data_IF_478728629178
#
_entry.id   IF_478728629178
#
_cell.length_a   1.000
_cell.length_b   1.000
_cell.length_c   1.000
_cell.angle_alpha   90.00
_cell.angle_beta   90.00
_cell.angle_gamma   90.00
#
_symmetry.space_group_name_H-M   'P 1'
#
loop_
_entity.id
_entity.type
_entity.pdbx_description
1 polymer ?
#
# COMPACT_ATOMS: atom_id res chain seq x y z
N UNK A 1 -13.28 -20.29 -6.84
CA UNK A 1 -12.88 -18.59 -7.39
C UNK A 1 -12.69 -18.13 -6.18
N UNK A 2 -11.75 -17.33 -5.93
CA UNK A 2 -11.89 -16.68 -4.52
C UNK A 2 -12.36 -15.50 -4.54
N UNK A 3 -13.05 -15.39 -3.51
CA UNK A 3 -14.16 -13.68 -3.64
C UNK A 3 -13.01 -12.35 -2.16
N UNK A 4 -11.67 -13.53 -2.08
CA UNK A 4 -11.11 -12.56 -0.87
C UNK A 4 -10.21 -12.01 -2.06
N UNK A 5 -10.58 -10.85 -2.34
CA UNK A 5 -9.70 -9.78 -3.44
C UNK A 5 -10.61 -8.52 -3.62
N UNK A 6 -9.73 -7.25 -3.44
CA UNK A 6 -10.11 -6.12 -3.39
C UNK A 6 -9.70 -5.45 -4.75
N UNK A 7 -10.46 -4.86 -5.44
CA UNK A 7 -9.80 -3.63 -6.23
C UNK A 7 -10.05 -1.98 -6.17
N UNK A 8 -9.14 -1.22 -6.34
CA UNK A 8 -9.51 0.29 -6.13
C UNK A 8 -9.08 0.52 -7.38
N UNK A 9 -9.41 1.82 -7.58
CA UNK A 9 -9.15 3.21 -8.53
C UNK A 9 -9.17 4.14 -8.11
N UNK A 10 -7.94 4.94 -8.90
CA UNK A 10 -8.12 6.53 -8.10
C UNK A 10 -7.39 7.41 -9.26
N UNK A 11 -7.78 8.77 -9.45
CA UNK A 11 -7.09 9.66 -9.96
C UNK A 11 -6.50 10.38 -9.63
N UNK A 12 -5.11 10.65 -9.57
CA UNK A 12 -4.48 11.63 -8.77
C UNK A 12 -3.78 12.90 -9.49
N UNK A 13 -3.80 13.56 -9.20
CA UNK A 13 -3.39 15.09 -9.88
C UNK A 13 -1.73 14.93 -9.94
N UNK A 14 -0.80 14.18 -9.19
CA UNK A 14 0.23 13.92 -9.07
C UNK A 14 0.66 13.40 -10.09
N UNK A 15 1.93 13.42 -10.72
CA UNK A 15 3.08 12.71 -11.73
C UNK A 15 3.08 11.26 -11.38
N UNK A 16 3.35 9.97 -12.32
CA UNK A 16 3.28 9.00 -11.53
C UNK A 16 4.14 8.86 -11.18
N UNK A 17 5.63 9.68 -11.42
CA UNK A 17 7.23 9.81 -10.65
C UNK A 17 7.15 9.97 -9.05
N UNK A 18 5.82 10.59 -9.27
CA UNK A 18 5.89 11.77 -7.88
C UNK A 18 5.08 10.36 -6.81
N UNK A 19 3.89 9.50 -7.26
CA UNK A 19 2.88 8.73 -6.79
C UNK A 19 3.99 7.24 -6.25
N UNK A 20 4.68 6.88 -7.50
CA UNK A 20 5.51 6.06 -7.45
C UNK A 20 6.65 5.99 -6.56
N UNK A 21 7.19 7.36 -6.24
CA UNK A 21 7.94 7.68 -4.98
C UNK A 21 6.81 7.66 -3.57
N UNK A 22 6.12 7.74 -3.51
CA UNK A 22 5.12 7.54 -2.52
C UNK A 22 5.13 6.35 -2.15
N UNK A 23 5.04 4.88 -3.03
CA UNK A 23 5.27 3.72 -2.86
C UNK A 23 6.62 3.23 -2.32
N UNK A 24 7.74 4.08 -2.68
CA UNK A 24 9.11 3.34 -2.79
C UNK A 24 9.92 4.17 -2.01
N UNK A 25 10.02 5.11 -1.11
CA UNK A 25 10.43 5.54 0.08
C UNK A 25 9.70 5.49 1.24
N UNK A 26 10.07 4.93 2.27
CA UNK A 26 10.06 4.35 3.63
C UNK A 26 9.70 5.34 4.05
N UNK A 27 10.36 6.96 4.50
CA UNK A 27 8.87 7.42 5.49
C UNK A 27 7.87 8.02 4.77
N UNK A 28 7.75 7.97 3.21
CA UNK A 28 6.09 8.36 2.43
C UNK A 28 5.48 7.04 3.08
N UNK A 29 5.85 5.68 2.32
CA UNK A 29 5.82 4.91 3.12
C UNK A 29 4.59 4.90 4.29
N UNK A 30 5.27 5.30 5.20
CA UNK A 30 5.11 5.14 6.68
C UNK A 30 3.52 5.99 6.59
N UNK A 31 3.87 7.31 5.70
CA UNK A 31 3.04 8.68 6.52
C UNK A 31 1.58 8.17 5.33
N UNK A 32 1.39 7.42 4.63
CA UNK A 32 -0.10 7.24 4.24
C UNK A 32 -0.22 5.89 4.22
N UNK A 33 0.42 4.85 4.12
CA UNK A 33 -0.36 3.64 4.07
C UNK A 33 -1.34 2.78 4.85
N UNK A 34 -0.85 3.44 6.66
CA UNK A 34 -2.07 2.78 7.59
C UNK A 34 -2.94 3.38 7.50
N UNK A 35 -4.38 3.12 7.82
CA UNK A 35 -5.44 3.49 7.58
C UNK A 35 -5.47 4.51 8.68
N UNK A 36 -6.42 5.27 8.78
CA UNK A 36 -7.10 6.28 9.75
C UNK A 36 -7.05 5.49 11.19
N UNK A 37 -6.15 5.90 12.27
CA UNK A 37 -6.42 5.82 13.85
C UNK A 37 -5.02 4.90 13.54
N UNK A 38 -4.12 4.97 12.75
CA UNK A 38 -2.51 3.46 12.96
C UNK A 38 -1.62 4.81 12.83
N UNK A 39 -0.62 4.08 13.30
CA UNK A 39 0.56 4.32 13.16
C UNK A 39 1.41 3.48 12.61
N UNK A 40 2.24 3.56 11.43
CA UNK A 40 3.04 2.82 10.85
C UNK A 40 4.87 2.66 11.35
N UNK A 41 5.67 1.92 11.59
CA UNK A 41 6.74 2.06 11.54
C UNK A 41 7.24 0.85 10.43
N UNK A 42 8.03 1.41 10.06
CA UNK A 42 8.95 0.80 8.47
C UNK A 42 9.89 0.10 9.21
N UNK A 43 10.41 -1.50 9.40
CA UNK A 43 11.74 -2.08 10.06
C UNK A 43 12.45 -2.04 8.76
N UNK A 44 11.86 -2.62 7.55
CA UNK A 44 12.85 -2.81 6.17
C UNK A 44 12.01 -2.69 5.03
N UNK A 45 12.79 -1.93 4.14
CA UNK A 45 12.50 -1.56 2.90
C UNK A 45 13.19 -2.19 1.85
N UNK A 46 13.46 -3.04 0.89
CA UNK A 46 14.40 -3.03 0.24
C UNK A 46 13.56 -3.45 -1.74
N UNK A 47 13.79 -1.88 -2.04
CA UNK A 47 12.81 -1.92 -3.23
C UNK A 47 13.44 -2.63 -4.75
N UNK A 48 13.61 -3.84 -4.68
CA UNK A 48 14.05 -4.33 -5.91
C UNK A 48 13.50 -5.99 -5.86
N UNK A 49 13.50 -6.45 -7.02
CA UNK A 49 12.96 -7.47 -7.77
C UNK A 49 13.54 -8.70 -6.10
N UNK A 50 12.75 -9.12 -5.98
CA UNK A 50 13.23 -10.16 -4.30
C UNK A 50 13.69 -9.48 -3.15
N UNK A 51 13.88 -8.32 -2.99
CA UNK A 51 14.03 -7.56 -1.95
C UNK A 51 12.46 -7.50 -0.80
N UNK A 52 12.80 -7.49 0.01
CA UNK A 52 11.71 -7.90 1.24
C UNK A 52 11.53 -6.38 2.16
N UNK A 53 10.33 -6.46 2.51
CA UNK A 53 9.87 -5.21 3.24
C UNK A 53 9.35 -6.09 4.52
N UNK A 54 9.11 -5.16 5.74
CA UNK A 54 8.95 -5.42 7.21
C UNK A 54 8.11 -4.13 7.58
N UNK A 55 6.97 -4.27 8.02
CA UNK A 55 5.99 -2.95 8.63
C UNK A 55 5.43 -3.52 10.05
N UNK A 56 5.25 -2.46 10.79
CA UNK A 56 3.87 -2.61 11.95
C UNK A 56 3.12 -1.45 11.81
N UNK A 57 1.72 -2.16 11.80
CA UNK A 57 0.83 -0.85 12.33
C UNK A 57 0.15 -1.10 13.74
N UNK A 58 0.08 0.28 14.40
CA UNK A 58 -0.24 -0.20 15.79
C UNK A 58 -1.43 1.17 16.03
N UNK A 59 -2.47 0.81 16.10
CA UNK A 59 -3.65 1.08 16.87
C UNK A 59 -3.16 1.98 17.87
N UNK A 60 -3.44 3.58 17.33
CA UNK A 60 -3.33 4.69 18.69
C UNK A 60 -4.78 3.99 19.43
N UNK A 61 -5.64 3.97 19.71
CA UNK A 61 -6.65 4.18 20.52
C UNK A 61 -6.15 2.74 21.95
N UNK A 62 -5.62 1.70 21.15
CA UNK A 62 -5.63 0.54 21.84
C UNK A 62 -4.22 0.66 22.50
N UNK A 63 -3.51 1.12 21.72
CA UNK A 63 -1.83 0.90 21.80
C UNK A 63 -1.42 -0.32 21.12
N UNK A 64 -2.43 -1.74 20.37
CA UNK A 64 -2.27 -2.96 19.99
C UNK A 64 -1.66 -2.93 18.60
N UNK A 65 -1.06 -3.60 18.24
CA UNK A 65 -0.42 -3.73 16.94
C UNK A 65 -0.21 -4.74 15.90
N UNK A 66 -0.11 -5.13 14.99
CA UNK A 66 0.02 -6.48 14.29
C UNK A 66 1.46 -6.00 13.11
N UNK A 67 2.14 -7.02 12.97
CA UNK A 67 3.48 -7.05 11.83
C UNK A 67 2.87 -7.92 10.75
N UNK A 68 3.80 -7.35 9.49
CA UNK A 68 3.23 -8.28 8.37
C UNK A 68 4.42 -8.20 7.60
N UNK A 69 5.10 -8.58 6.31
CA UNK A 69 6.07 -9.30 5.61
C UNK A 69 5.79 -9.08 4.22
N UNK A 70 6.74 -8.91 3.01
CA UNK A 70 6.44 -9.14 1.92
C UNK A 70 7.88 -9.08 1.50
N UNK A 71 7.43 -9.34 0.11
CA UNK A 71 8.82 -9.61 -1.22
C UNK A 71 8.41 -9.00 -2.07
N UNK A 72 8.83 -8.06 -3.27
CA UNK A 72 8.98 -7.60 -4.09
C UNK A 72 8.88 -8.45 -5.18
N UNK A 73 7.65 -8.99 -6.19
CA UNK A 73 8.14 -9.47 -7.23
C UNK A 73 7.84 -8.76 -8.29
N UNK A 74 7.75 -7.65 -8.84
CA UNK A 74 7.74 -7.36 -10.34
C UNK A 74 7.56 -5.83 -9.91
N UNK A 75 9.01 -5.31 -10.69
CA UNK A 75 9.30 -3.86 -10.33
C UNK A 75 9.23 -3.31 -12.15
N UNK A 76 8.31 -2.13 -12.20
CA UNK A 76 8.39 -1.72 -13.71
C UNK A 76 8.41 -0.11 -13.02
N UNK A 77 9.50 0.59 -13.06
CA UNK A 77 9.66 1.77 -12.28
C UNK A 77 8.72 3.02 -12.93
N UNK A 78 8.00 3.30 -11.98
CA UNK A 78 6.91 4.44 -12.69
C UNK A 78 5.78 4.17 -13.33
N UNK A 79 5.76 2.74 -13.61
CA UNK A 79 4.60 2.00 -14.15
C UNK A 79 4.14 0.92 -13.83
N UNK A 80 4.23 0.14 -12.58
CA UNK A 80 4.16 -0.96 -11.78
C UNK A 80 4.89 -1.63 -10.92
N UNK A 81 3.95 -1.81 -9.47
CA UNK A 81 4.40 -2.92 -8.53
C UNK A 81 3.72 -3.77 -8.46
N UNK A 82 4.44 -4.99 -8.04
CA UNK A 82 3.71 -6.19 -7.96
C UNK A 82 4.60 -6.68 -6.40
N UNK A 83 4.13 -7.04 -5.48
CA UNK A 83 4.49 -7.42 -4.09
C UNK A 83 3.08 -8.51 -3.94
N UNK A 84 4.02 -9.56 -3.03
CA UNK A 84 3.45 -10.01 -1.84
C UNK A 84 3.25 -9.20 0.07
N UNK A 85 2.31 -10.21 0.30
CA UNK A 85 2.09 -9.53 1.93
C UNK A 85 1.80 -10.51 2.82
N UNK A 86 2.26 -10.71 4.12
CA UNK A 86 1.65 -12.05 4.75
C UNK A 86 1.71 -11.48 6.43
N UNK A 87 0.49 -11.72 6.93
CA UNK A 87 0.81 -11.19 8.18
C UNK A 87 1.56 -12.12 9.54
N UNK A 88 2.10 -11.76 10.43
CA UNK A 88 2.86 -12.45 11.35
C UNK A 88 2.05 -13.60 12.01
N UNK A 89 0.78 -12.78 12.23
CA UNK A 89 0.42 -13.47 12.63
C UNK A 89 -0.34 -15.30 12.48
N UNK A 90 -0.36 -16.31 13.19
CA UNK A 90 -0.56 -16.96 12.54
C UNK A 90 -1.96 -17.63 12.19
N UNK A 91 -2.70 -17.14 13.57
CA UNK A 91 -4.07 -16.75 12.85
C UNK A 91 -4.80 -16.56 11.59
N UNK A 92 -3.63 -15.94 11.27
CA UNK A 92 -4.00 -15.29 9.96
C UNK A 92 -3.23 -15.88 8.32
N UNK A 93 -3.03 -17.11 8.45
CA UNK A 93 -2.45 -17.61 7.68
C UNK A 93 -2.62 -17.42 5.88
N UNK A 94 -1.43 -17.57 5.26
CA UNK A 94 -1.63 -17.04 3.88
C UNK A 94 -1.06 -16.05 3.27
N UNK A 95 -0.58 -16.07 2.09
CA UNK A 95 0.17 -15.02 1.54
C UNK A 95 -0.72 -13.85 0.51
N UNK A 96 -0.85 -12.80 0.70
CA UNK A 96 -1.46 -11.70 -0.43
C UNK A 96 -0.64 -11.42 -1.39
N UNK A 97 -1.24 -11.06 -2.46
CA UNK A 97 -0.69 -10.73 -3.59
C UNK A 97 -0.94 -9.17 -3.92
N UNK A 98 -0.58 -8.18 -3.57
CA UNK A 98 -0.85 -6.66 -4.48
C UNK A 98 0.02 -6.16 -5.51
N UNK A 99 -1.03 -5.74 -6.54
CA UNK A 99 -0.70 -5.32 -7.81
C UNK A 99 -0.79 -3.37 -7.76
N UNK A 100 0.19 -3.33 -8.62
CA UNK A 100 -0.15 -1.80 -8.01
C UNK A 100 0.32 -1.51 -9.53
N UNK A 101 -0.37 -0.57 -10.96
CA UNK A 101 -0.60 0.15 -11.60
C UNK A 101 -0.37 1.71 -12.17
N UNK A 102 0.56 2.06 -12.52
CA UNK A 102 0.84 4.32 -12.53
C UNK A 102 0.66 4.14 -14.25
N UNK A 103 -0.60 4.51 -14.38
CA UNK A 103 -0.71 4.95 -16.05
C UNK A 103 -0.88 6.87 -16.01
N UNK A 104 0.13 7.50 -17.00
CA UNK A 104 0.25 8.69 -17.11
C UNK A 104 -1.06 8.78 -18.00
N UNK A 105 -1.89 10.00 -16.80
CA UNK A 105 -2.94 10.50 -17.95
C UNK A 105 -3.06 11.98 -18.06
N UNK A 106 -3.84 12.84 -18.71
CA UNK A 106 -4.03 13.99 -18.71
C UNK A 106 -4.39 14.91 -17.89
N UNK A 107 -4.62 14.12 -16.59
CA UNK A 107 -5.17 13.99 -14.98
C UNK A 107 -3.73 14.23 -14.33
N UNK A 108 -3.33 13.34 -14.41
CA UNK A 108 -1.88 13.12 -13.78
C UNK A 108 -2.18 12.09 -13.64
N UNK A 109 -2.07 11.09 -12.91
CA UNK A 109 -1.78 9.05 -12.42
C UNK A 109 -3.39 8.77 -12.53
N UNK A 110 -3.79 7.30 -13.51
CA UNK A 110 -4.69 6.63 -13.06
C UNK A 110 -4.17 5.13 -12.22
N UNK A 111 -4.58 5.37 -10.92
CA UNK A 111 -3.83 4.39 -9.69
C UNK A 111 -4.63 3.49 -9.73
N UNK A 112 -4.64 2.12 -10.74
CA UNK A 112 -5.19 0.72 -9.72
C UNK A 112 -4.36 -0.08 -8.68
N UNK A 113 -5.30 -0.50 -7.84
CA UNK A 113 -4.66 -1.28 -6.79
C UNK A 113 -5.67 -2.49 -6.85
N UNK A 114 -5.21 -3.91 -7.00
CA UNK A 114 -5.80 -5.08 -6.94
C UNK A 114 -4.82 -6.25 -5.82
N UNK A 115 -5.85 -6.18 -4.20
CA UNK A 115 -5.04 -7.10 -3.32
C UNK A 115 -6.15 -8.62 -3.54
N UNK A 116 -5.27 -9.95 -4.06
CA UNK A 116 -5.77 -10.59 -3.80
C UNK A 116 -5.05 -11.92 -2.58
N UNK A 117 -5.47 -12.73 -2.36
CA UNK A 117 -5.65 -14.25 -1.01
C UNK A 117 -5.80 -13.46 -0.10
N UNK A 118 -6.56 -12.30 0.11
CA UNK A 118 -6.91 -12.03 1.55
C UNK A 118 -7.43 -13.02 2.18
N UNK A 119 -6.94 -13.37 3.82
CA UNK A 119 -7.13 -14.56 4.85
C UNK A 119 -8.58 -14.54 4.67
N UNK A 120 -9.95 -15.86 5.10
CA UNK A 120 -10.53 -16.35 4.75
C UNK A 120 -10.98 -15.48 6.00
N UNK A 121 -10.30 -15.09 7.32
CA UNK A 121 -10.96 -14.80 8.41
C UNK A 121 -10.88 -13.41 8.43
N UNK A 122 -10.74 -12.75 7.50
CA UNK A 122 -11.09 -11.36 7.52
C UNK A 122 -11.55 -10.97 6.20
N UNK A 123 -12.81 -9.97 6.49
CA UNK A 123 -13.90 -9.85 5.31
C UNK A 123 -13.28 -8.86 4.25
N UNK A 124 -13.23 -8.86 3.10
CA UNK A 124 -13.01 -8.22 1.82
C UNK A 124 -13.10 -6.91 1.95
N UNK A 125 -14.14 -6.76 2.70
CA UNK A 125 -14.81 -5.30 3.09
C UNK A 125 -13.84 -4.35 3.53
N UNK A 126 -13.40 -5.06 4.66
CA UNK A 126 -12.98 -4.34 5.83
C UNK A 126 -11.05 -3.91 5.31
N UNK A 127 -10.69 -4.79 4.26
CA UNK A 127 -9.43 -4.42 3.68
C UNK A 127 -9.53 -3.51 2.58
N UNK A 128 -11.11 -3.09 1.97
CA UNK A 128 -11.70 -2.33 0.59
C UNK A 128 -11.89 -0.95 1.55
N UNK A 129 -12.24 -0.86 2.80
CA UNK A 129 -11.88 0.04 3.95
C UNK A 129 -11.10 0.96 3.90
N UNK A 130 -9.91 -0.47 4.46
CA UNK A 130 -8.63 0.60 5.20
C UNK A 130 -8.26 0.78 4.04
N UNK A 131 -7.85 0.33 2.38
CA UNK A 131 -7.65 1.08 1.44
C UNK A 131 -7.66 2.68 1.05
N UNK A 132 -9.19 2.52 1.25
CA UNK A 132 -9.88 3.51 0.86
C UNK A 132 -9.15 4.88 1.78
N UNK A 133 -8.94 4.10 3.24
CA UNK A 133 -8.46 5.60 4.41
C UNK A 133 -6.55 5.88 3.66
N UNK A 134 -6.23 4.67 3.19
CA UNK A 134 -4.86 4.78 3.12
C UNK A 134 -4.56 5.78 1.51
N UNK A 135 -5.62 5.38 0.49
CA UNK A 135 -5.50 6.30 -0.50
C UNK A 135 -5.83 7.84 -0.27
N UNK A 136 -6.77 7.69 0.22
CA UNK A 136 -6.84 9.25 1.24
C UNK A 136 -6.26 9.68 1.31
N UNK A 137 -5.10 9.01 2.54
CA UNK A 137 -3.76 10.21 2.26
C UNK A 137 -3.26 10.01 1.50
N UNK A 138 -2.99 9.13 0.86
CA UNK A 138 -1.73 8.91 -0.52
C UNK A 138 -1.95 10.22 -1.22
N UNK A 139 -3.43 10.61 -1.77
CA UNK A 139 -4.18 11.70 -2.52
C UNK A 139 -3.43 13.18 -1.54
N UNK A 140 -3.69 13.23 -0.53
CA UNK A 140 -3.52 14.45 0.61
C UNK A 140 -1.50 15.02 0.49
N UNK A 141 -1.36 13.34 0.57
CA UNK A 141 0.58 13.39 0.54
C UNK A 141 0.89 14.31 -0.75
N UNK A 142 -0.08 13.67 -2.23
CA UNK A 142 0.97 13.45 -3.49
C UNK A 142 0.59 14.55 -4.43
N UNK A 143 -0.75 14.84 -4.48
CA UNK A 143 -1.38 15.92 -5.06
C UNK A 143 -0.78 17.49 -4.35
N UNK A 144 -0.44 18.04 -3.63
CA UNK A 144 -0.22 19.25 -2.99
C UNK A 144 1.42 19.59 -3.84
N UNK A 145 1.22 20.70 -4.55
CA UNK A 145 2.60 20.92 -4.98
C UNK A 145 3.20 22.57 -4.16
N UNK A 146 4.09 21.73 -3.57
CA UNK A 146 4.64 22.69 -2.26
C UNK A 146 6.30 23.05 -2.87
N UNK A 147 6.53 24.34 -3.63
CA UNK A 147 7.75 24.59 -3.56
C UNK A 147 8.65 25.00 -2.62
N UNK A 148 9.71 24.76 -2.92
CA UNK A 148 10.84 24.77 -1.60
C UNK A 148 10.99 26.57 -1.97
N UNK A 149 11.10 26.94 -0.18
CA UNK A 149 11.48 28.07 -0.26
C UNK A 149 12.92 28.78 -0.64
#
# INVERSE_FOLDING_TARGET
>A
MSDNSVSLHRVLKASPEKVYRAFTQQNAMAAWLPPYGFLCTVHEMNVEVGGTYKMSFQNLSTGNGHSFSGKYVEIKPNEFLKYTDKFDDPNLPGEMTTTVSFRKTIAGTELKIVQEGIPAAIPAEMCYLGWQDSLDKLIRLTDPEIPDA
#
